data_IF_446461133571
#
_entry.id   IF_446461133571
#
_cell.length_a   1.000
_cell.length_b   1.000
_cell.length_c   1.000
_cell.angle_alpha   90.00
_cell.angle_beta   90.00
_cell.angle_gamma   90.00
#
_symmetry.space_group_name_H-M   'P 1'
#
loop_
_entity.id
_entity.type
_entity.pdbx_description
1 polymer ?
#
# COMPACT_ATOMS: atom_id res chain seq x y z
N UNK A 1 24.12 5.01 -23.14
CA UNK A 1 24.90 4.10 -22.02
C UNK A 1 23.61 3.83 -21.22
N UNK A 2 23.37 2.86 -20.58
CA UNK A 2 22.89 2.41 -19.57
C UNK A 2 23.00 1.89 -18.30
N UNK A 3 22.22 2.26 -17.33
CA UNK A 3 23.10 1.92 -16.02
C UNK A 3 22.00 1.07 -15.41
N UNK A 4 22.08 0.05 -14.96
CA UNK A 4 21.12 -1.07 -13.69
C UNK A 4 21.31 -1.26 -12.61
N UNK A 5 20.44 -0.71 -11.78
CA UNK A 5 20.52 -0.82 -10.23
C UNK A 5 19.87 -2.15 -10.19
N UNK A 6 19.71 -2.64 -8.68
CA UNK A 6 18.65 -3.86 -8.20
C UNK A 6 18.35 -3.14 -7.21
N UNK A 7 16.93 -3.78 -6.44
CA UNK A 7 16.36 -3.07 -5.44
C UNK A 7 15.59 -4.26 -5.02
N UNK A 8 14.63 -4.24 -3.55
CA UNK A 8 13.99 -4.89 -3.02
C UNK A 8 14.80 -6.35 -2.05
N UNK A 9 14.32 -6.64 -0.74
CA UNK A 9 14.64 -7.76 -0.05
C UNK A 9 15.45 -8.73 -1.00
N UNK A 10 14.44 -9.88 -2.04
CA UNK A 10 14.92 -10.81 -2.86
C UNK A 10 15.59 -10.20 -3.64
N UNK A 11 15.93 -9.36 -3.98
CA UNK A 11 16.90 -8.70 -4.60
C UNK A 11 18.39 -8.95 -4.37
N UNK A 12 18.64 -8.88 -3.19
CA UNK A 12 20.15 -8.70 -2.63
C UNK A 12 21.12 -9.62 -3.12
N UNK A 13 21.11 -10.62 -2.48
CA UNK A 13 21.11 -12.03 -3.55
C UNK A 13 21.74 -12.17 -4.56
N UNK A 14 20.77 -11.54 -5.62
CA UNK A 14 21.07 -11.91 -7.34
C UNK A 14 22.31 -10.82 -6.93
N UNK A 15 21.98 -9.52 -7.16
CA UNK A 15 22.95 -8.01 -7.38
C UNK A 15 24.13 -8.81 -6.74
N UNK A 16 24.70 -9.01 -5.83
CA UNK A 16 25.41 -9.54 -4.76
C UNK A 16 26.29 -10.71 -6.31
N UNK A 17 25.41 -11.78 -6.60
CA UNK A 17 25.97 -12.46 -7.64
C UNK A 17 26.05 -11.56 -9.28
N UNK A 18 25.28 -11.07 -9.27
CA UNK A 18 25.71 -10.56 -10.71
C UNK A 18 26.40 -9.60 -10.97
N UNK A 19 27.24 -9.24 -9.53
CA UNK A 19 27.82 -7.60 -9.40
C UNK A 19 27.20 -6.60 -9.94
N UNK A 20 25.89 -6.08 -9.98
CA UNK A 20 25.29 -5.07 -9.99
C UNK A 20 24.59 -4.22 -8.97
N UNK A 21 24.83 -3.24 -8.90
CA UNK A 21 24.72 -2.11 -7.63
C UNK A 21 23.90 -2.63 -7.49
N UNK A 22 23.25 -2.12 -6.15
CA UNK A 22 22.08 -2.63 -5.07
C UNK A 22 21.65 -1.21 -4.60
N UNK A 23 20.57 -0.89 -4.52
CA UNK A 23 19.33 0.31 -3.30
C UNK A 23 18.90 -0.09 -3.00
N UNK A 24 18.89 0.15 -2.00
CA UNK A 24 17.57 -0.05 -0.56
C UNK A 24 16.23 0.74 -1.21
N UNK A 25 14.75 0.12 -0.98
CA UNK A 25 13.80 0.07 -1.59
C UNK A 25 13.76 1.64 -1.52
N UNK A 26 13.60 2.13 -0.31
CA UNK A 26 13.10 3.36 0.37
C UNK A 26 13.53 4.24 -0.48
N UNK A 27 15.06 4.30 -0.30
CA UNK A 27 15.44 5.02 -1.04
C UNK A 27 15.56 5.36 -2.42
N UNK A 28 15.16 4.53 -3.26
CA UNK A 28 14.96 4.01 -5.08
C UNK A 28 13.37 4.55 -4.94
N UNK A 29 12.34 4.58 -3.93
CA UNK A 29 11.23 5.22 -4.14
C UNK A 29 11.16 6.85 -3.23
N UNK A 30 11.77 7.31 -2.51
CA UNK A 30 12.00 8.24 -2.39
C UNK A 30 13.03 8.83 -3.38
N UNK A 31 13.70 8.43 -4.50
CA UNK A 31 14.08 9.51 -5.84
C UNK A 31 13.13 9.68 -6.63
N UNK A 32 12.71 8.22 -7.01
CA UNK A 32 11.23 8.03 -7.66
C UNK A 32 10.21 9.40 -7.68
N UNK A 33 9.81 8.83 -6.54
CA UNK A 33 9.08 10.56 -6.04
C UNK A 33 9.31 11.55 -6.16
N UNK A 34 10.54 12.15 -5.60
CA UNK A 34 10.77 13.66 -5.37
C UNK A 34 11.26 14.07 -7.07
N UNK A 35 11.76 13.02 -8.13
CA UNK A 35 11.89 13.20 -9.29
C UNK A 35 10.51 13.58 -10.02
N UNK A 36 9.27 13.10 -9.83
CA UNK A 36 8.01 12.98 -10.40
C UNK A 36 7.06 14.18 -9.69
N UNK A 37 7.06 13.92 -8.52
CA UNK A 37 6.29 15.28 -7.21
C UNK A 37 7.46 15.67 -6.29
N UNK A 38 7.53 16.74 -6.83
CA UNK A 38 8.69 17.35 -5.74
C UNK A 38 8.25 18.16 -4.67
N UNK A 39 6.94 18.05 -4.44
CA UNK A 39 6.08 18.73 -3.90
C UNK A 39 5.62 18.04 -2.71
N UNK A 40 5.77 16.65 -2.71
CA UNK A 40 5.15 15.39 -1.98
C UNK A 40 6.22 15.69 -0.80
N UNK A 41 5.49 15.30 0.74
CA UNK A 41 5.89 15.45 1.52
C UNK A 41 6.17 14.28 2.74
N UNK A 42 4.88 13.16 2.34
CA UNK A 42 4.89 12.20 2.35
C UNK A 42 4.84 10.97 0.69
N UNK A 43 5.24 9.62 0.98
CA UNK A 43 4.54 8.57 0.30
C UNK A 43 3.76 7.35 1.17
N UNK A 44 2.65 6.84 0.79
CA UNK A 44 2.36 5.71 1.25
C UNK A 44 2.18 4.78 0.38
N UNK A 45 3.15 3.85 0.75
CA UNK A 45 3.58 2.27 0.02
C UNK A 45 2.10 1.52 0.60
N UNK A 46 1.60 0.97 -0.01
CA UNK A 46 0.71 -0.44 0.05
C UNK A 46 0.86 -1.53 -1.00
N UNK A 47 2.17 -2.40 0.02
CA UNK A 47 3.00 -3.54 -0.74
C UNK A 47 1.73 -4.82 -0.31
N UNK A 48 2.08 -6.09 -1.31
CA UNK A 48 1.24 -7.03 -0.64
C UNK A 48 1.20 -7.49 0.48
N UNK A 49 2.09 -7.85 1.26
CA UNK A 49 2.12 -8.37 2.96
C UNK A 49 2.61 -6.67 3.71
N UNK A 50 3.43 -5.95 3.33
CA UNK A 50 3.24 -4.51 4.38
C UNK A 50 2.82 -3.46 3.82
N UNK A 51 2.73 -2.16 4.74
CA UNK A 51 2.09 -1.09 4.69
C UNK A 51 3.37 -0.22 4.93
N UNK A 52 3.97 0.67 4.09
CA UNK A 52 4.89 1.85 4.59
C UNK A 52 4.02 3.25 4.26
N UNK A 53 4.71 4.29 5.63
CA UNK A 53 5.23 5.34 5.23
C UNK A 53 6.17 6.31 5.02
N UNK A 54 6.48 6.78 4.08
CA UNK A 54 7.63 7.40 4.09
C UNK A 54 8.01 9.09 4.32
N UNK A 55 7.99 9.44 4.72
CA UNK A 55 8.33 11.01 5.07
C UNK A 55 9.55 11.42 3.97
N UNK A 56 9.12 12.75 3.47
CA UNK A 56 10.25 13.37 2.93
C UNK A 56 10.67 14.51 2.91
N UNK A 57 10.23 14.73 3.92
CA UNK A 57 10.90 16.38 4.69
C UNK A 57 11.30 16.30 6.24
N UNK A 58 12.28 16.94 6.38
CA UNK A 58 13.15 16.25 7.66
C UNK A 58 14.04 15.66 7.14
N UNK A 59 14.25 14.62 6.49
CA UNK A 59 15.23 13.60 6.08
C UNK A 59 14.09 12.71 6.18
N UNK A 60 15.34 11.25 5.57
CA UNK A 60 14.22 10.27 5.05
C UNK A 60 13.71 9.58 6.57
N UNK A 61 12.49 9.43 6.68
CA UNK A 61 11.91 8.71 7.82
C UNK A 61 10.91 7.23 7.46
N UNK A 62 10.95 6.85 7.90
CA UNK A 62 9.99 5.47 7.34
C UNK A 62 9.70 4.78 8.52
N UNK A 63 8.39 4.47 8.65
CA UNK A 63 7.60 3.66 9.73
C UNK A 63 6.87 2.58 8.77
N UNK A 64 6.56 1.31 9.32
CA UNK A 64 6.24 0.40 8.48
C UNK A 64 5.43 -0.50 9.43
N UNK A 65 4.30 -0.54 9.18
CA UNK A 65 3.11 -1.94 9.80
C UNK A 65 3.91 -3.45 9.03
N UNK A 66 4.48 -4.07 10.27
CA UNK A 66 5.29 -5.34 9.98
C UNK A 66 4.58 -6.88 10.46
N UNK A 67 3.49 -6.56 10.41
CA UNK A 67 2.95 -7.35 11.46
C UNK A 67 1.40 -8.15 11.46
N UNK A 68 0.88 -7.29 10.13
CA UNK A 68 -0.22 -7.79 10.03
C UNK A 68 -0.67 -7.30 8.71
N UNK A 69 -1.03 -8.09 7.38
CA UNK A 69 -1.47 -7.75 6.33
C UNK A 69 -2.70 -6.93 6.38
N UNK A 70 -3.15 -6.21 6.92
CA UNK A 70 -4.18 -5.41 7.46
C UNK A 70 -3.89 -3.71 6.71
N UNK A 71 -4.57 -2.81 6.28
CA UNK A 71 -3.75 -1.81 5.40
C UNK A 71 -2.96 -2.12 4.52
N UNK A 72 -2.71 -3.90 4.02
CA UNK A 72 -1.87 -3.73 3.08
C UNK A 72 -2.98 -3.74 1.48
N UNK A 73 -1.83 -4.08 0.31
CA UNK A 73 -2.83 -4.27 -0.87
C UNK A 73 -3.61 -5.62 -0.40
N UNK A 74 -2.60 -6.35 -0.05
CA UNK A 74 -3.41 -7.84 -0.35
C UNK A 74 -5.02 -7.68 0.87
N UNK A 75 -5.08 -6.64 1.74
CA UNK A 75 -6.57 -6.19 1.96
C UNK A 75 -7.69 -5.73 1.20
N UNK A 76 -6.77 -4.89 0.10
CA UNK A 76 -7.52 -4.24 -0.70
C UNK A 76 -7.63 -5.37 -1.52
N UNK A 77 -7.41 -6.16 -2.27
CA UNK A 77 -7.94 -7.43 -3.13
C UNK A 77 -8.63 -8.13 -2.39
N UNK A 78 -8.75 -8.26 -1.10
CA UNK A 78 -9.81 -9.04 -0.32
C UNK A 78 -11.09 -8.21 -0.39
N UNK A 79 -10.72 -7.23 -0.48
CA UNK A 79 -12.22 -6.03 -0.33
C UNK A 79 -12.81 -6.09 -1.71
N UNK A 80 -12.18 -5.74 -2.85
CA UNK A 80 -12.28 -6.13 -4.12
C UNK A 80 -13.43 -7.67 -4.40
N UNK A 81 -12.49 -8.45 -4.01
CA UNK A 81 -12.87 -9.80 -3.95
C UNK A 81 -14.13 -10.61 -3.70
N UNK A 82 -14.64 -9.68 -2.19
CA UNK A 82 -15.92 -9.61 -1.48
C UNK A 82 -16.76 -8.57 -2.07
N UNK A 83 -16.60 -8.12 -2.51
CA UNK A 83 -17.59 -7.39 -3.73
C UNK A 83 -17.49 -7.40 -4.77
N UNK A 84 -16.95 -9.16 -5.49
CA UNK A 84 -16.90 -9.06 -6.81
C UNK A 84 -16.51 -8.23 -8.08
N UNK A 85 -15.44 -7.44 -7.79
CA UNK A 85 -15.22 -6.56 -8.01
C UNK A 85 -13.66 -6.27 -8.43
N UNK A 86 -12.78 -5.84 -9.36
CA UNK A 86 -11.46 -5.38 -9.71
C UNK A 86 -11.09 -4.26 -8.81
N UNK A 87 -10.00 -4.01 -8.31
CA UNK A 87 -9.22 -3.24 -7.43
C UNK A 87 -9.56 -2.02 -8.56
N UNK A 88 -9.76 -1.66 -9.52
CA UNK A 88 -9.34 -0.38 -10.33
C UNK A 88 -10.94 0.31 -9.61
N UNK A 89 -12.20 -0.82 -10.24
CA UNK A 89 -13.39 -0.18 -10.18
C UNK A 89 -13.85 -0.25 -8.36
N UNK A 90 -12.84 -0.61 -7.56
CA UNK A 90 -13.43 -0.33 -6.52
C UNK A 90 -12.71 1.14 -5.97
N UNK A 91 -11.36 1.28 -6.31
CA UNK A 91 -11.29 2.52 -6.21
C UNK A 91 -11.66 4.07 -6.97
N UNK A 92 -12.24 3.49 -8.33
CA UNK A 92 -13.63 4.67 -9.01
C UNK A 92 -14.96 4.98 -8.41
N UNK A 93 -14.80 3.31 -7.39
CA UNK A 93 -16.22 3.35 -6.22
C UNK A 93 -16.27 4.13 -5.25
N UNK A 94 -14.92 4.14 -4.76
CA UNK A 94 -14.36 4.61 -3.47
C UNK A 94 -14.33 6.10 -3.91
N UNK A 95 -14.06 6.52 -4.89
CA UNK A 95 -14.48 8.30 -5.24
C UNK A 95 -15.92 8.80 -5.26
N UNK A 96 -16.80 8.17 -5.29
CA UNK A 96 -18.11 8.51 -5.38
C UNK A 96 -18.78 8.10 -3.61
N UNK A 97 -18.07 7.79 -2.92
CA UNK A 97 -18.21 7.53 -1.47
C UNK A 97 -18.50 8.46 -0.76
N UNK A 98 -19.63 9.06 -0.11
CA UNK A 98 -20.19 10.27 0.80
C UNK A 98 -19.96 10.19 2.05
N UNK A 99 -19.67 9.09 2.73
CA UNK A 99 -19.97 8.52 4.07
C UNK A 99 -18.77 7.73 4.52
N UNK A 100 -18.10 7.90 5.82
CA UNK A 100 -17.41 6.73 6.39
C UNK A 100 -17.84 5.90 7.82
N UNK A 101 -17.36 4.92 7.60
CA UNK A 101 -18.52 3.79 8.53
C UNK A 101 -17.15 3.29 9.94
N UNK A 102 -17.81 3.43 11.01
CA UNK A 102 -16.37 3.35 12.02
C UNK A 102 -16.50 1.98 12.09
N UNK A 103 -15.36 1.28 10.84
CA UNK A 103 -14.68 -0.02 11.37
C UNK A 103 -13.13 -0.27 12.12
N UNK A 104 -12.83 -1.25 12.55
CA UNK A 104 -11.68 -1.50 13.49
C UNK A 104 -10.89 -1.37 12.28
N UNK A 105 -9.81 -0.19 12.46
CA UNK A 105 -8.42 0.44 12.16
C UNK A 105 -7.16 0.08 12.30
N UNK A 106 -7.36 -1.34 13.47
CA UNK A 106 -5.96 -1.70 13.82
C UNK A 106 -5.71 -3.21 13.81
N UNK A 107 -6.73 -3.56 12.94
CA UNK A 107 -6.53 -5.13 12.40
C UNK A 107 -7.50 -5.72 11.07
N UNK A 108 -6.99 -6.15 10.17
CA UNK A 108 -7.61 -6.01 9.19
C UNK A 108 -8.58 -7.07 9.43
N UNK A 109 -8.35 -8.39 9.81
CA UNK A 109 -9.49 -9.29 10.29
C UNK A 109 -10.44 -8.93 11.14
N UNK A 110 -10.50 -7.80 12.29
CA UNK A 110 -11.86 -7.20 12.88
C UNK A 110 -12.08 -6.44 11.80
N UNK A 111 -11.79 -5.28 11.22
CA UNK A 111 -12.73 -4.86 10.04
C UNK A 111 -13.02 -5.60 9.12
N UNK A 112 -12.75 -6.49 8.49
CA UNK A 112 -13.50 -7.72 7.98
C UNK A 112 -14.45 -8.28 8.32
N UNK A 113 -14.11 -8.30 10.13
CA UNK A 113 -15.31 -9.14 10.78
C UNK A 113 -16.82 -8.24 10.71
N UNK A 114 -16.06 -6.71 11.07
CA UNK A 114 -17.31 -5.63 11.20
C UNK A 114 -17.61 -5.50 10.08
N UNK A 115 -17.46 -5.26 8.70
CA UNK A 115 -18.17 -5.73 7.24
C UNK A 115 -18.66 -6.53 6.65
N UNK A 116 -18.18 -7.90 7.38
CA UNK A 116 -19.10 -9.08 6.72
C UNK A 116 -20.23 -9.16 6.57
N UNK A 117 -20.72 -8.84 8.17
CA UNK A 117 -22.02 -9.13 8.33
C UNK A 117 -23.30 -7.96 7.75
N UNK A 118 -22.51 -6.87 6.94
CA UNK A 118 -23.40 -5.63 6.53
C UNK A 118 -24.40 -6.17 5.47
N UNK A 119 -25.44 -5.97 5.47
CA UNK A 119 -26.25 -6.03 3.88
C UNK A 119 -25.65 -5.19 2.88
N UNK A 120 -25.77 -6.52 1.57
CA UNK A 120 -24.37 -5.79 0.38
C UNK A 120 -24.43 -3.87 0.40
N UNK A 121 -25.31 -3.28 0.09
CA UNK A 121 -25.41 -2.14 -0.12
C UNK A 121 -24.33 -1.17 1.37
N UNK A 122 -24.89 -1.66 2.76
CA UNK A 122 -23.80 -0.97 3.78
C UNK A 122 -22.78 -1.67 3.57
N UNK A 123 -22.04 -3.13 2.99
CA UNK A 123 -21.02 -3.65 3.28
C UNK A 123 -20.16 -2.48 1.57
N UNK A 124 -20.93 -2.74 0.81
CA UNK A 124 -19.86 -1.11 0.03
C UNK A 124 -19.92 -0.11 0.52
N UNK A 125 -20.47 0.49 1.14
CA UNK A 125 -20.43 1.53 1.60
C UNK A 125 -19.08 1.23 2.60
N UNK A 126 -19.48 0.44 3.58
CA UNK A 126 -18.30 0.08 4.48
C UNK A 126 -16.72 0.14 4.35
N UNK A 127 -16.83 -0.47 2.54
CA UNK A 127 -15.27 -0.73 2.59
C UNK A 127 -14.85 -0.13 1.82
N UNK A 128 -16.32 1.06 1.15
CA UNK A 128 -15.33 2.26 0.64
C UNK A 128 -15.17 3.72 1.03
N UNK A 129 -15.43 3.78 2.30
CA UNK A 129 -15.34 4.60 3.20
C UNK A 129 -13.92 4.69 4.10
#
# INVERSE_FOLDING_TARGET
MFSVHMTGSAGLGLATAAKIPFVQEVHAAFLAVKERYPKADAVIELGGEDAKIIFLTGGVEQRMNGSCAGGTGAFIDQMATLLDVTVDELDQMALQADRTYPIAARCGVFAKSDIQPLPCTEMTDAILA
#
